data_IF_502641440398
#
_entry.id   IF_502641440398
#
_cell.length_a   1.000
_cell.length_b   1.000
_cell.length_c   1.000
_cell.angle_alpha   90.00
_cell.angle_beta   90.00
_cell.angle_gamma   90.00
#
_symmetry.space_group_name_H-M   'P 1'
#
loop_
_entity.id
_entity.type
_entity.pdbx_description
1 polymer ?
#
# COMPACT_ATOMS: atom_id res chain seq x y z
N UNK A 1 -11.21 1.43 -14.19
CA UNK A 1 -10.64 2.59 -13.38
C UNK A 1 -9.94 3.86 -14.61
N UNK A 2 -9.81 5.12 -14.07
CA UNK A 2 -9.11 5.50 -15.07
C UNK A 2 -8.18 6.47 -14.29
N UNK A 3 -7.56 7.36 -14.97
CA UNK A 3 -6.15 7.77 -14.56
C UNK A 3 -6.94 9.08 -13.63
N UNK A 4 -5.85 8.75 -12.13
CA UNK A 4 -6.71 9.45 -11.38
C UNK A 4 -7.31 9.59 -10.43
N UNK A 5 -7.94 8.09 -10.75
CA UNK A 5 -8.77 7.57 -9.50
C UNK A 5 -8.02 6.87 -8.31
N UNK A 6 -8.96 6.79 -7.46
CA UNK A 6 -8.31 6.66 -5.84
C UNK A 6 -8.43 5.15 -6.09
N UNK A 7 -7.76 4.32 -5.45
CA UNK A 7 -8.19 2.90 -5.35
C UNK A 7 -7.51 2.26 -3.97
N UNK A 8 -8.27 1.41 -3.48
CA UNK A 8 -7.95 0.64 -2.08
C UNK A 8 -6.94 -0.45 -3.24
N UNK A 9 -5.85 -0.72 -2.76
CA UNK A 9 -5.06 -2.00 -2.92
C UNK A 9 -4.73 -2.78 -1.83
N UNK A 10 -5.25 -4.04 -2.02
CA UNK A 10 -5.00 -5.14 -0.74
C UNK A 10 -4.80 -6.82 -1.05
N UNK A 11 -4.36 -7.02 0.18
CA UNK A 11 -5.00 -8.83 0.28
C UNK A 11 -5.07 -9.08 2.04
N UNK A 12 -5.11 -10.30 2.35
CA UNK A 12 -5.15 -10.92 3.55
C UNK A 12 -4.35 -10.21 4.80
N UNK A 13 -3.51 -9.72 4.03
CA UNK A 13 -2.26 -9.01 5.34
C UNK A 13 -3.06 -7.33 5.35
N UNK A 14 -3.12 -6.97 4.63
CA UNK A 14 -3.76 -5.58 4.65
C UNK A 14 -3.94 -4.75 3.48
N UNK A 15 -4.15 -3.53 3.66
CA UNK A 15 -4.93 -2.43 2.62
C UNK A 15 -3.96 -0.89 2.71
N UNK A 16 -3.71 -0.45 1.23
CA UNK A 16 -3.44 0.94 1.10
C UNK A 16 -4.30 1.73 0.26
N UNK A 17 -4.16 2.82 -0.37
CA UNK A 17 -4.87 3.55 -0.87
C UNK A 17 -3.38 4.27 -2.35
N UNK A 18 -4.01 4.39 -3.27
CA UNK A 18 -3.38 4.76 -4.09
C UNK A 18 -3.71 5.63 -5.23
N UNK A 19 -3.66 6.44 -6.22
CA UNK A 19 -3.46 7.37 -7.29
C UNK A 19 -3.41 6.34 -8.59
N UNK A 20 -4.36 5.68 -9.32
CA UNK A 20 -4.48 5.36 -10.66
C UNK A 20 -3.40 6.31 -11.43
N UNK A 21 -2.57 5.42 -11.81
CA UNK A 21 -2.01 6.15 -13.56
C UNK A 21 -2.09 4.83 -14.78
N UNK A 22 -2.67 4.53 -15.47
CA UNK A 22 -2.96 3.88 -16.82
C UNK A 22 -1.46 4.12 -17.61
N UNK A 23 -0.68 2.83 -18.12
CA UNK A 23 -0.03 2.45 -18.64
C UNK A 23 0.06 1.47 -19.54
N UNK A 24 0.76 1.41 -20.68
CA UNK A 24 0.67 0.34 -21.85
C UNK A 24 2.50 0.10 -21.41
N UNK A 25 3.35 0.44 -20.64
CA UNK A 25 4.66 -0.09 -20.45
C UNK A 25 4.60 -0.90 -19.18
N UNK A 26 3.40 -1.59 -18.92
CA UNK A 26 3.27 -2.69 -17.98
C UNK A 26 2.52 -3.53 -18.34
N UNK A 27 3.00 -5.37 -17.96
CA UNK A 27 2.04 -6.22 -18.44
C UNK A 27 1.00 -5.95 -17.79
N UNK A 28 0.25 -6.64 -18.68
CA UNK A 28 -1.37 -6.73 -18.16
C UNK A 28 -1.73 -7.77 -16.84
N UNK A 29 -2.19 -7.64 -15.83
CA UNK A 29 -2.76 -8.03 -14.46
C UNK A 29 -1.27 -7.53 -13.54
N UNK A 30 -0.01 -6.77 -13.89
CA UNK A 30 0.87 -6.41 -12.93
C UNK A 30 0.21 -4.89 -12.64
N UNK A 31 0.84 -4.48 -11.59
CA UNK A 31 0.82 -3.32 -11.00
C UNK A 31 1.90 -2.88 -10.37
N UNK A 32 2.58 -1.84 -10.41
CA UNK A 32 3.92 -0.92 -9.62
C UNK A 32 3.33 -0.01 -8.95
N UNK A 33 4.19 -0.10 -7.46
CA UNK A 33 4.10 1.02 -6.56
C UNK A 33 5.57 1.10 -6.23
N UNK A 34 6.38 2.06 -6.01
CA UNK A 34 7.10 2.56 -5.91
C UNK A 34 7.53 2.15 -4.24
N UNK A 35 8.52 1.36 -3.10
CA UNK A 35 9.17 1.84 -2.05
C UNK A 35 9.02 3.02 -1.18
N UNK A 36 8.50 3.41 -0.07
CA UNK A 36 9.54 4.30 0.44
C UNK A 36 8.47 5.55 0.62
N UNK A 37 7.36 5.33 0.52
CA UNK A 37 5.55 5.89 1.20
C UNK A 37 5.91 5.90 2.85
N UNK A 38 5.92 7.07 3.37
CA UNK A 38 6.19 6.99 4.98
C UNK A 38 4.24 6.52 5.09
N UNK A 39 4.11 5.61 6.13
CA UNK A 39 3.21 5.34 6.33
C UNK A 39 2.39 6.09 7.64
N UNK A 40 1.08 5.67 7.08
CA UNK A 40 0.18 6.69 7.57
C UNK A 40 -1.14 5.67 7.86
N UNK A 41 -1.58 5.24 9.22
CA UNK A 41 -2.70 4.46 9.46
C UNK A 41 -3.77 5.51 9.50
N UNK A 42 -5.11 4.70 9.01
CA UNK A 42 -6.48 5.78 9.74
C UNK A 42 -6.62 5.74 10.47
N UNK A 43 -6.08 4.51 11.84
CA UNK A 43 -7.03 4.46 13.07
C UNK A 43 -5.03 4.28 13.69
N UNK A 44 -4.70 5.03 14.34
CA UNK A 44 -3.08 5.15 14.90
C UNK A 44 -3.30 3.64 16.05
N UNK A 45 -2.37 2.66 16.29
CA UNK A 45 -2.42 1.67 17.11
C UNK A 45 -3.22 0.56 16.87
N UNK A 46 -4.13 0.79 15.94
CA UNK A 46 -4.80 -0.28 15.81
C UNK A 46 -4.35 -1.23 14.51
N UNK A 47 -4.16 -2.84 14.99
CA UNK A 47 -3.61 -3.77 13.98
C UNK A 47 -4.13 -3.86 12.55
N UNK A 48 -3.92 -3.96 10.88
CA UNK A 48 -4.53 -3.60 10.13
C UNK A 48 -5.45 -2.87 9.62
N UNK A 49 -5.11 -1.65 10.49
CA UNK A 49 -5.96 -0.07 10.04
C UNK A 49 -5.73 0.05 8.44
N UNK A 50 -6.30 0.68 7.60
CA UNK A 50 -6.27 1.45 6.30
C UNK A 50 -4.57 2.15 5.96
N UNK A 51 -4.07 1.83 5.27
CA UNK A 51 -2.98 2.84 4.96
C UNK A 51 -3.34 4.08 3.93
N UNK A 52 -3.66 5.50 4.71
CA UNK A 52 -3.96 6.23 3.36
C UNK A 52 -2.63 6.92 2.73
N UNK A 53 -1.59 6.78 3.02
CA UNK A 53 -1.04 7.50 2.10
C UNK A 53 -0.31 6.68 0.99
N UNK A 54 -0.16 5.45 0.52
CA UNK A 54 0.20 4.22 0.00
C UNK A 54 1.82 3.60 0.49
N UNK A 55 1.82 3.63 1.48
CA UNK A 55 2.65 2.09 1.78
C UNK A 55 2.36 0.84 1.65
N UNK A 56 3.31 0.36 0.22
CA UNK A 56 2.92 -0.76 -0.07
C UNK A 56 3.67 -1.81 0.95
N UNK A 57 4.26 -2.05 2.05
CA UNK A 57 4.58 -3.15 2.85
C UNK A 57 3.96 -3.51 3.46
N UNK A 58 2.66 -2.97 3.64
CA UNK A 58 1.56 -3.46 4.60
C UNK A 58 0.86 -4.58 4.27
N UNK A 59 1.12 -5.03 2.80
CA UNK A 59 0.39 -5.88 2.12
C UNK A 59 1.51 -7.08 1.74
N UNK A 60 3.20 -6.57 2.22
CA UNK A 60 4.10 -7.73 1.92
C UNK A 60 3.94 -8.58 3.06
N UNK A 61 4.37 -9.80 2.48
CA UNK A 61 5.07 -10.84 3.45
C UNK A 61 6.48 -10.73 3.83
N UNK A 62 6.45 -10.70 5.57
CA UNK A 62 7.98 -11.27 6.42
C UNK A 62 8.04 -12.23 6.34
N UNK A 63 8.82 -13.19 5.38
CA UNK A 63 9.31 -14.21 5.41
C UNK A 63 10.75 -14.45 4.96
N UNK A 64 11.82 -15.18 5.32
CA UNK A 64 12.87 -15.31 4.44
C UNK A 64 12.97 -15.66 3.47
N UNK A 65 13.79 -15.67 2.38
CA UNK A 65 13.29 -16.28 1.20
C UNK A 65 13.83 -17.91 0.61
N UNK A 66 14.55 -18.48 2.02
CA UNK A 66 14.92 -19.77 1.57
C UNK A 66 15.48 -20.25 3.37
N UNK A 67 15.43 -21.31 3.59
CA UNK A 67 16.30 -21.74 4.57
C UNK A 67 17.67 -21.55 4.63
N UNK A 68 18.39 -20.98 3.59
CA UNK A 68 19.78 -20.79 3.64
C UNK A 68 19.70 -19.42 3.71
N UNK A 69 19.22 -18.34 2.81
CA UNK A 69 19.77 -17.51 2.49
C UNK A 69 18.94 -16.38 3.41
N UNK A 70 17.67 -17.17 4.18
CA UNK A 70 16.99 -15.72 5.08
C UNK A 70 16.97 -14.62 4.11
N UNK A 71 17.03 -14.45 3.48
CA UNK A 71 17.05 -12.66 2.48
C UNK A 71 15.73 -12.34 2.43
N UNK A 72 15.46 -11.27 2.02
CA UNK A 72 14.21 -10.30 1.93
C UNK A 72 13.52 -10.96 0.34
N UNK A 73 12.11 -11.35 0.81
CA UNK A 73 11.23 -11.98 -0.12
C UNK A 73 9.87 -10.80 -0.24
N UNK A 74 10.34 -9.46 0.23
CA UNK A 74 8.91 -8.31 -0.14
C UNK A 74 8.26 -8.65 -1.22
N UNK A 75 8.63 -8.73 -2.44
CA UNK A 75 8.55 -8.20 -3.57
C UNK A 75 7.44 -9.33 -3.92
N UNK A 76 7.22 -10.52 -3.44
CA UNK A 76 6.14 -11.51 -3.40
C UNK A 76 5.23 -11.36 -3.11
N UNK A 77 4.78 -10.49 -3.82
CA UNK A 77 3.06 -9.77 -3.77
C UNK A 77 1.92 -10.26 -4.56
N UNK A 78 0.77 -10.73 -4.36
CA UNK A 78 -0.39 -10.44 -4.88
C UNK A 78 -1.26 -9.83 -4.27
N UNK A 79 -2.10 -9.19 -5.02
CA UNK A 79 -3.34 -7.89 -4.15
C UNK A 79 -4.72 -8.03 -5.09
N UNK A 80 -5.48 -7.32 -4.31
CA UNK A 80 -6.76 -7.40 -5.37
C UNK A 80 -6.89 -5.45 -5.69
N UNK A 81 -7.48 -4.70 -6.53
CA UNK A 81 -7.97 -3.68 -6.47
C UNK A 81 -9.15 -3.34 -6.31
N UNK A 82 -9.82 -2.41 -6.11
CA UNK A 82 -11.57 -1.97 -6.15
C UNK A 82 -11.30 -0.21 -6.53
N UNK A 83 -12.17 0.67 -6.71
CA UNK A 83 -12.01 1.88 -6.85
C UNK A 83 -12.53 2.47 -5.49
N UNK A 84 -12.15 3.33 -4.39
CA UNK A 84 -12.27 3.82 -3.56
C UNK A 84 -13.29 4.48 -4.03
N UNK A 85 -14.40 4.55 -3.20
CA UNK A 85 -15.98 4.57 -3.47
C UNK A 85 -16.70 5.77 -2.42
N UNK A 86 -15.38 6.35 -1.32
CA UNK A 86 -15.37 7.01 -0.40
C UNK A 86 -14.92 7.80 -0.17
N UNK A 87 -15.37 8.89 0.96
CA UNK A 87 -14.29 10.06 0.77
C UNK A 87 -12.69 9.66 1.15
N UNK A 88 -11.84 10.52 0.37
CA UNK A 88 -10.34 10.01 0.62
C UNK A 88 -9.70 10.74 1.93
N UNK A 89 -9.85 10.11 2.63
CA UNK A 89 -8.95 10.64 4.23
C UNK A 89 -7.87 11.16 4.31
N UNK A 90 -7.62 11.98 4.43
CA UNK A 90 -6.50 12.84 4.61
C UNK A 90 -5.00 12.04 5.14
N UNK A 91 -4.18 12.95 4.36
CA UNK A 91 -2.72 12.38 4.45
C UNK A 91 -2.20 12.87 5.70
N UNK A 92 -2.10 13.15 6.89
CA UNK A 92 -1.24 13.30 7.71
C UNK A 92 0.23 12.76 8.43
N UNK A 93 0.77 11.52 7.54
CA UNK A 93 2.14 11.29 7.08
C UNK A 93 3.01 12.48 7.52
N UNK A 94 2.48 13.80 6.89
CA UNK A 94 3.79 14.82 6.50
C UNK A 94 3.51 16.33 7.93
N UNK A 95 2.07 15.68 8.79
CA UNK A 95 1.78 16.61 9.74
C UNK A 95 2.90 16.53 11.18
N UNK A 96 3.39 17.97 11.46
CA UNK A 96 3.68 17.42 12.73
C UNK A 96 3.19 16.85 14.05
N UNK A 97 3.55 16.46 14.77
CA UNK A 97 3.11 15.46 15.92
C UNK A 97 2.76 16.92 17.02
N UNK A 98 1.76 16.49 17.97
CA UNK A 98 1.03 17.43 18.68
C UNK A 98 2.68 18.02 19.64
N UNK A 99 2.40 19.39 20.16
CA UNK A 99 3.25 19.02 21.07
C UNK A 99 2.73 18.76 22.20
N UNK A 100 3.66 18.28 23.50
CA UNK A 100 3.39 17.68 24.66
C UNK A 100 2.97 18.93 25.52
#
# INVERSE_FOLDING_TARGET
MVDGDVVKVFNERGAFLAGVIVSDGIRPGVVQIATGAWFDPLVHGEPGSLEKHGNPNVITLDVGASSLSQGCAAQTASVEIVKWDQAVPPVTAFEPPPLL
#
